data_IF_890265132322
#
_entry.id   IF_890265132322
#
_cell.length_a   1.000
_cell.length_b   1.000
_cell.length_c   1.000
_cell.angle_alpha   90.00
_cell.angle_beta   90.00
_cell.angle_gamma   90.00
#
_symmetry.space_group_name_H-M   'P 1'
#
loop_
_entity.id
_entity.type
_entity.pdbx_description
1 polymer ?
#
# COMPACT_ATOMS: atom_id res chain seq x y z
N UNK A 1 -13.35 -2.70 -21.70
CA UNK A 1 -11.89 -2.44 -21.13
C UNK A 1 -12.11 -2.62 -19.64
N UNK A 2 -11.21 -3.31 -18.69
CA UNK A 2 -10.94 -3.50 -17.31
C UNK A 2 -10.44 -2.49 -16.60
N UNK A 3 -11.32 -2.19 -15.89
CA UNK A 3 -10.29 -0.69 -14.79
C UNK A 3 -10.04 -1.28 -13.56
N UNK A 4 -8.52 -0.95 -13.36
CA UNK A 4 -8.41 -0.92 -11.99
C UNK A 4 -7.87 0.56 -10.88
N UNK A 5 -8.56 -0.05 -9.90
CA UNK A 5 -8.36 1.12 -8.76
C UNK A 5 -7.56 0.48 -7.64
N UNK A 6 -6.23 0.70 -7.32
CA UNK A 6 -5.45 0.86 -6.21
C UNK A 6 -5.46 1.02 -5.10
N UNK A 7 -6.11 1.18 -3.80
CA UNK A 7 -6.15 1.82 -2.69
C UNK A 7 -4.90 1.59 -1.62
N UNK A 8 -4.31 2.33 -1.46
CA UNK A 8 -3.40 1.72 -0.23
C UNK A 8 -3.40 3.24 1.08
N UNK A 9 -3.64 2.41 2.13
CA UNK A 9 -3.65 3.55 3.25
C UNK A 9 -2.36 3.06 4.30
N UNK A 10 -1.76 4.27 4.13
CA UNK A 10 -0.39 4.04 5.00
C UNK A 10 -1.10 4.41 6.67
N UNK A 11 -0.01 3.55 7.53
CA UNK A 11 -0.77 3.52 8.83
C UNK A 11 -1.66 2.82 9.82
N UNK A 12 -2.65 1.93 8.97
CA UNK A 12 -3.59 1.29 8.95
C UNK A 12 -3.47 0.05 8.58
N UNK A 13 -3.79 -1.19 9.87
CA UNK A 13 -3.66 -2.70 10.04
C UNK A 13 -4.83 -2.86 10.46
N UNK A 14 -5.09 -4.16 10.55
CA UNK A 14 -6.21 -5.19 10.93
C UNK A 14 -5.96 -5.08 12.73
N UNK A 15 -6.57 -4.22 13.84
CA UNK A 15 -6.33 -4.29 14.81
C UNK A 15 -7.12 -5.31 15.74
N UNK A 16 -7.03 -5.28 17.24
CA UNK A 16 -8.18 -6.16 18.42
C UNK A 16 -9.76 -5.43 17.55
N UNK A 17 -10.60 -6.58 18.24
CA UNK A 17 -11.74 -6.23 18.09
C UNK A 17 -12.36 -4.84 19.47
N UNK A 18 -11.39 -3.99 19.00
CA UNK A 18 -12.01 -2.58 19.93
C UNK A 18 -12.10 -1.26 19.34
N UNK A 19 -13.07 -0.61 19.27
CA UNK A 19 -13.16 0.24 18.53
C UNK A 19 -12.66 1.77 18.60
N UNK A 20 -12.04 0.91 19.99
CA UNK A 20 -11.24 2.59 20.94
C UNK A 20 -9.75 2.43 20.00
N UNK A 21 -9.20 1.25 19.73
CA UNK A 21 -8.22 0.75 19.48
C UNK A 21 -8.09 0.83 17.86
N UNK A 22 -8.50 0.02 17.18
CA UNK A 22 -8.80 -0.10 15.97
C UNK A 22 -9.59 0.80 15.68
N UNK A 23 -9.10 1.82 14.30
CA UNK A 23 -10.19 2.97 13.38
C UNK A 23 -10.88 2.39 12.15
N UNK A 24 -10.52 0.93 11.79
CA UNK A 24 -11.27 0.37 11.01
C UNK A 24 -12.68 -0.06 11.57
N UNK A 25 -13.11 -0.11 13.02
CA UNK A 25 -14.16 -0.34 13.72
C UNK A 25 -14.77 1.35 14.13
N UNK A 26 -13.87 2.05 14.46
CA UNK A 26 -14.69 3.00 14.59
C UNK A 26 -15.12 4.47 13.45
N UNK A 27 -14.85 3.43 12.39
CA UNK A 27 -15.19 4.63 11.28
C UNK A 27 -16.61 3.49 10.22
N UNK A 28 -17.22 3.82 10.09
CA UNK A 28 -18.57 3.77 9.01
C UNK A 28 -18.05 3.48 7.73
N UNK A 29 -17.98 2.20 6.86
CA UNK A 29 -17.59 1.73 6.39
C UNK A 29 -18.50 0.48 5.26
N UNK A 30 -19.60 1.00 5.30
CA UNK A 30 -20.27 0.13 4.67
C UNK A 30 -20.03 -0.50 2.95
N UNK A 31 -19.59 0.13 2.19
CA UNK A 31 -18.98 -0.82 1.27
C UNK A 31 -17.83 -2.17 1.24
N UNK A 32 -17.23 -1.74 2.45
CA UNK A 32 -16.21 -2.50 2.88
C UNK A 32 -16.84 -3.92 3.28
N UNK A 33 -18.00 -3.64 4.59
CA UNK A 33 -18.42 -3.96 4.97
C UNK A 33 -19.44 -5.18 4.72
N UNK A 34 -20.04 -4.48 3.17
CA UNK A 34 -21.19 -5.43 2.33
C UNK A 34 -19.67 -5.89 1.35
N UNK A 35 -18.97 -5.88 0.88
CA UNK A 35 -17.84 -6.95 0.53
C UNK A 35 -17.22 -8.36 0.65
N UNK A 36 -17.17 -7.95 2.32
CA UNK A 36 -16.90 -8.83 3.50
C UNK A 36 -17.92 -9.59 3.89
N UNK A 37 -19.35 -9.37 3.21
CA UNK A 37 -20.76 -10.02 3.79
C UNK A 37 -20.52 -9.55 5.73
N UNK A 38 -20.50 -8.53 6.12
CA UNK A 38 -20.86 -7.96 7.14
C UNK A 38 -19.41 -8.58 8.19
N UNK A 39 -18.39 -9.29 7.88
CA UNK A 39 -17.18 -9.09 8.52
C UNK A 39 -16.27 -8.93 9.09
N UNK A 40 -15.95 -8.08 10.51
CA UNK A 40 -15.15 -7.21 10.90
C UNK A 40 -13.91 -7.17 10.41
N UNK A 41 -13.56 -5.99 10.40
CA UNK A 41 -11.94 -6.01 10.01
C UNK A 41 -11.27 -5.67 10.73
N UNK A 42 -10.82 -6.58 11.87
CA UNK A 42 -10.24 -7.27 12.67
C UNK A 42 -9.00 -8.27 12.61
N UNK A 43 -7.82 -8.39 13.17
CA UNK A 43 -6.91 -9.52 13.31
C UNK A 43 -7.53 -10.81 13.00
N UNK A 44 -8.46 -11.20 14.01
CA UNK A 44 -9.14 -12.17 14.25
C UNK A 44 -10.02 -12.72 13.15
N UNK A 45 -10.19 -11.83 12.49
CA UNK A 45 -11.36 -12.51 11.23
C UNK A 45 -10.43 -13.51 10.91
N UNK A 46 -8.92 -13.10 10.26
CA UNK A 46 -8.18 -14.14 9.47
C UNK A 46 -8.48 -13.68 7.63
N UNK A 47 -8.57 -14.83 7.11
CA UNK A 47 -8.82 -15.27 5.80
C UNK A 47 -10.00 -15.37 5.60
N UNK A 48 -10.11 -14.28 4.50
CA UNK A 48 -12.20 -14.42 4.55
C UNK A 48 -11.97 -14.49 2.77
N UNK A 49 -13.23 -15.34 2.00
CA UNK A 49 -12.83 -15.17 0.63
C UNK A 49 -14.84 -14.79 0.45
N UNK A 50 -15.77 -13.88 -0.41
CA UNK A 50 -16.51 -14.06 -0.60
C UNK A 50 -16.53 -13.91 -1.98
N UNK A 51 -18.50 -13.40 -2.42
CA UNK A 51 -18.19 -13.86 -3.95
C UNK A 51 -17.66 -12.99 -4.86
N UNK A 52 -17.35 -11.56 -3.93
CA UNK A 52 -17.29 -10.59 -4.15
C UNK A 52 -15.36 -9.94 -3.75
N UNK A 53 -15.19 -10.77 -3.07
CA UNK A 53 -13.51 -9.80 -2.45
C UNK A 53 -12.92 -11.06 -1.69
N UNK A 54 -11.64 -10.72 -1.46
CA UNK A 54 -11.08 -11.52 -0.38
C UNK A 54 -10.12 -10.72 0.42
N UNK A 55 -10.17 -10.95 1.92
CA UNK A 55 -9.13 -10.95 3.37
C UNK A 55 -8.36 -11.34 3.12
N UNK A 56 -6.94 -11.15 2.92
CA UNK A 56 -6.20 -11.34 2.98
C UNK A 56 -4.79 -10.94 4.17
N UNK A 57 -4.87 -11.21 5.77
CA UNK A 57 -4.05 -10.42 6.57
C UNK A 57 -2.45 -10.48 5.81
N UNK A 58 -2.05 -9.58 6.23
CA UNK A 58 -0.18 -9.83 5.50
C UNK A 58 0.33 -8.96 6.69
N UNK A 59 1.53 -10.15 7.09
CA UNK A 59 2.35 -9.43 7.78
C UNK A 59 3.25 -8.15 7.19
N UNK A 60 3.34 -7.03 7.43
CA UNK A 60 4.49 -6.14 7.54
C UNK A 60 5.18 -6.27 7.46
N UNK A 61 5.74 -7.12 8.31
CA UNK A 61 7.56 -7.46 8.47
C UNK A 61 7.95 -8.12 7.31
N UNK A 62 7.29 -8.76 6.76
CA UNK A 62 7.79 -9.19 5.19
C UNK A 62 8.93 -10.55 5.71
N UNK A 63 8.93 -11.14 6.70
CA UNK A 63 9.74 -12.21 7.48
C UNK A 63 11.04 -11.23 7.93
N UNK A 64 11.07 -9.87 8.08
CA UNK A 64 12.25 -9.45 8.44
C UNK A 64 12.57 -8.40 9.95
N UNK A 65 13.49 -9.12 10.35
CA UNK A 65 13.38 -8.42 11.90
C UNK A 65 13.54 -6.47 11.64
N UNK A 66 12.73 -6.11 13.16
CA UNK A 66 12.72 -4.57 13.03
C UNK A 66 11.15 -4.21 12.99
N UNK A 67 11.32 -2.82 12.90
CA UNK A 67 10.03 -1.90 12.65
C UNK A 67 9.65 -2.08 10.74
N UNK A 68 8.78 -2.19 10.51
CA UNK A 68 8.65 -1.94 9.17
C UNK A 68 8.00 -0.62 8.56
N UNK A 69 9.21 -0.27 7.67
CA UNK A 69 8.97 0.68 7.11
C UNK A 69 8.90 1.10 5.93
N UNK A 70 8.08 2.61 5.46
CA UNK A 70 7.81 2.96 4.29
C UNK A 70 7.87 2.71 2.93
N UNK A 71 9.35 3.00 2.78
CA UNK A 71 10.05 3.31 1.40
C UNK A 71 10.00 1.69 1.10
N UNK A 72 10.67 0.87 1.99
CA UNK A 72 10.77 -0.77 1.49
C UNK A 72 9.14 -1.71 1.57
N UNK A 73 8.68 -0.70 2.53
CA UNK A 73 7.48 -1.80 2.05
C UNK A 73 6.16 -1.53 1.36
N UNK A 74 6.42 0.34 0.68
CA UNK A 74 5.82 0.65 -0.92
C UNK A 74 6.38 -0.24 -1.87
N UNK A 75 8.18 -0.27 -1.47
CA UNK A 75 8.58 -1.08 -2.76
C UNK A 75 8.22 -2.51 -3.22
N UNK A 76 8.00 -2.91 -1.92
CA UNK A 76 7.48 -4.51 -1.73
C UNK A 76 5.77 -4.20 -2.60
N UNK A 77 4.94 -3.18 -2.68
CA UNK A 77 3.69 -3.52 -3.03
C UNK A 77 3.70 -3.19 -4.45
N UNK A 78 4.45 -2.13 -4.72
CA UNK A 78 4.93 -1.51 -6.10
C UNK A 78 5.56 -2.58 -7.09
N UNK A 79 6.23 -3.49 -6.69
CA UNK A 79 7.31 -4.47 -7.60
C UNK A 79 7.13 -5.89 -7.44
N UNK A 80 6.25 -6.32 -6.45
CA UNK A 80 6.13 -7.94 -6.24
C UNK A 80 7.38 -8.39 -5.29
N UNK A 81 8.92 -7.55 -5.07
CA UNK A 81 9.76 -8.07 -4.52
C UNK A 81 9.41 -7.37 -2.98
N UNK A 82 9.87 -8.47 -2.35
CA UNK A 82 10.49 -8.36 -1.67
C UNK A 82 11.65 -7.64 -0.75
N UNK A 83 11.65 -6.46 -0.84
CA UNK A 83 12.24 -5.03 -0.55
C UNK A 83 13.34 -5.61 0.32
N UNK A 84 12.89 -5.35 1.88
CA UNK A 84 13.18 -5.57 3.04
C UNK A 84 14.12 -6.65 3.41
N UNK A 85 13.74 -7.63 1.99
CA UNK A 85 14.93 -8.91 2.61
C UNK A 85 15.70 -8.75 1.75
N UNK A 86 15.83 -8.28 0.29
CA UNK A 86 16.36 -7.59 -0.78
C UNK A 86 17.53 -6.90 0.15
N UNK A 87 17.52 -5.60 1.11
CA UNK A 87 18.41 -4.65 1.47
C UNK A 87 18.72 -5.50 2.73
N UNK A 88 18.17 -6.20 3.66
CA UNK A 88 18.67 -7.40 4.99
C UNK A 88 17.95 -6.61 6.14
N UNK A 89 17.34 -5.07 5.54
CA UNK A 89 16.45 -4.29 6.44
C UNK A 89 15.36 -3.76 6.20
N UNK A 90 14.27 -2.90 7.37
CA UNK A 90 13.41 -2.03 6.78
C UNK A 90 13.84 -0.97 6.71
N UNK A 91 13.65 0.17 5.92
CA UNK A 91 14.04 1.23 5.75
C UNK A 91 13.17 2.31 5.22
N UNK A 92 13.13 3.49 5.16
CA UNK A 92 12.86 4.73 5.41
C UNK A 92 12.61 6.05 6.27
N UNK A 93 11.96 6.86 6.17
CA UNK A 93 10.40 6.70 4.98
C UNK A 93 10.65 7.52 3.67
N UNK A 94 12.14 7.47 3.24
CA UNK A 94 11.78 7.75 1.66
C UNK A 94 13.07 7.24 1.11
N UNK A 95 12.76 6.51 -0.27
CA UNK A 95 13.78 5.63 -0.84
C UNK A 95 15.08 6.25 -1.13
N UNK A 96 16.29 5.68 -0.90
CA UNK A 96 17.19 5.92 -1.23
C UNK A 96 17.62 5.43 -2.28
N UNK A 97 19.20 5.30 -2.93
CA UNK A 97 19.36 4.89 -4.10
C UNK A 97 19.27 2.76 -4.29
N UNK A 98 19.35 2.60 -3.22
CA UNK A 98 19.24 1.08 -2.60
C UNK A 98 17.45 0.45 -3.17
N UNK A 99 17.00 1.60 -2.61
CA UNK A 99 15.47 1.22 -2.73
C UNK A 99 14.88 1.24 -4.16
N UNK A 100 16.00 2.59 -5.03
CA UNK A 100 15.30 3.27 -6.37
C UNK A 100 15.61 2.20 -7.00
N UNK A 101 16.85 1.60 -7.24
CA UNK A 101 16.90 0.46 -8.20
C UNK A 101 16.29 -0.83 -8.04
N UNK A 102 15.48 -1.14 -6.80
CA UNK A 102 14.56 -2.09 -7.33
C UNK A 102 12.97 -1.32 -7.94
N UNK A 103 12.63 -0.42 -7.49
CA UNK A 103 11.48 0.38 -8.34
C UNK A 103 11.80 0.34 -10.16
N UNK A 104 13.27 1.12 -9.94
CA UNK A 104 13.83 1.07 -11.79
C UNK A 104 13.21 -0.46 -12.11
N UNK A 105 14.22 -1.70 -11.55
CA UNK A 105 13.68 -2.97 -12.09
C UNK A 105 12.04 -3.45 -12.29
N UNK A 106 11.99 -2.96 -11.22
CA UNK A 106 10.37 -3.70 -11.44
C UNK A 106 8.71 -3.27 -11.35
N UNK A 107 8.86 -1.63 -11.56
CA UNK A 107 7.99 -1.23 -10.54
C UNK A 107 7.07 -1.30 -11.52
N UNK A 108 5.88 -1.21 -11.05
CA UNK A 108 4.27 -1.68 -11.82
C UNK A 108 4.09 -0.62 -12.87
N UNK A 109 4.54 0.96 -12.86
CA UNK A 109 4.09 1.97 -13.55
C UNK A 109 4.71 1.52 -14.68
N UNK A 110 6.13 1.34 -14.56
CA UNK A 110 6.81 1.19 -15.65
C UNK A 110 6.28 -0.35 -17.04
N UNK A 111 6.43 -1.23 -16.15
CA UNK A 111 5.73 -2.23 -16.77
C UNK A 111 4.23 -2.09 -16.72
N UNK A 112 3.71 -1.17 -17.03
CA UNK A 112 2.22 -0.98 -17.55
C UNK A 112 2.28 0.09 -18.72
N UNK A 113 3.26 0.99 -18.19
CA UNK A 113 3.75 1.71 -19.56
C UNK A 113 3.84 0.74 -20.72
N UNK A 114 5.10 0.15 -20.78
CA UNK A 114 5.87 -0.82 -21.60
C UNK A 114 4.47 -1.39 -21.97
N UNK A 115 3.30 -2.07 -21.28
CA UNK A 115 2.54 -2.96 -21.75
C UNK A 115 1.37 -1.90 -22.77
N UNK A 116 1.09 -0.72 -23.29
CA UNK A 116 0.51 0.02 -23.59
C UNK A 116 -0.63 0.98 -22.89
N UNK A 117 -0.26 0.44 -21.62
CA UNK A 117 -1.37 0.70 -20.50
C UNK A 117 -1.29 1.89 -20.22
N UNK A 118 -2.01 3.43 -19.65
CA UNK A 118 -2.20 3.89 -18.81
C UNK A 118 -2.71 4.16 -17.81
N UNK A 119 -1.26 3.67 -16.95
CA UNK A 119 -1.65 4.34 -15.57
C UNK A 119 -1.42 5.70 -14.91
N UNK A 120 -2.51 5.88 -13.95
CA UNK A 120 -1.76 6.68 -12.67
C UNK A 120 -1.79 7.00 -11.50
N UNK A 121 -0.94 7.74 -11.16
CA UNK A 121 -0.44 7.81 -9.86
C UNK A 121 -0.95 8.67 -8.78
N UNK A 122 -1.83 9.18 -7.93
CA UNK A 122 -2.30 9.83 -7.33
C UNK A 122 -2.49 9.89 -5.86
N UNK A 123 -1.31 10.86 -5.00
CA UNK A 123 -1.11 10.85 -3.76
C UNK A 123 -1.40 12.32 -2.92
N UNK A 124 -1.42 12.36 -2.16
CA UNK A 124 -1.78 13.67 -1.05
C UNK A 124 -0.48 13.95 -0.03
N UNK A 125 0.60 14.45 -1.39
CA UNK A 125 1.70 15.28 -0.96
C UNK A 125 1.20 16.66 -0.09
N UNK A 126 1.79 16.68 1.50
CA UNK A 126 1.61 17.80 1.90
C UNK A 126 2.72 19.03 1.04
N UNK A 127 2.34 20.03 0.91
CA UNK A 127 2.86 21.15 -0.04
C UNK A 127 4.18 21.15 0.58
N UNK A 128 5.04 20.84 1.46
CA UNK A 128 6.41 21.14 1.62
C UNK A 128 7.28 19.68 1.00
N UNK A 129 6.42 18.80 0.94
CA UNK A 129 7.16 17.76 -0.19
C UNK A 129 7.32 17.88 -1.57
N UNK A 130 6.29 18.78 -2.22
CA UNK A 130 6.70 19.15 -3.56
C UNK A 130 7.72 20.00 -3.78
N UNK A 131 8.22 19.49 -5.28
CA UNK A 131 9.70 20.43 -5.23
C UNK A 131 8.41 21.82 -5.19
N UNK A 132 9.60 22.96 -5.32
CA UNK A 132 8.59 24.61 -5.54
C UNK A 132 8.43 24.84 -7.00
N UNK A 133 7.29 24.51 -7.78
CA UNK A 133 6.94 24.73 -8.82
C UNK A 133 7.16 26.51 -8.99
N UNK A 134 8.71 26.96 -9.85
CA UNK A 134 8.68 27.87 -10.51
C UNK A 134 7.17 27.37 -11.59
N UNK A 135 6.53 28.98 -11.70
CA UNK A 135 5.26 28.84 -12.25
C UNK A 135 5.62 28.48 -13.94
N UNK A 136 5.67 27.14 -14.30
CA UNK A 136 5.14 26.76 -15.97
C UNK A 136 4.06 25.13 -15.87
N UNK A 137 3.35 25.28 -16.05
CA UNK A 137 2.26 23.86 -16.28
C UNK A 137 2.50 22.59 -16.25
N UNK A 138 1.62 22.52 -14.90
CA UNK A 138 0.69 21.90 -15.18
C UNK A 138 0.79 20.08 -14.79
N UNK A 139 -0.49 19.75 -13.89
CA UNK A 139 -0.88 17.89 -13.97
C UNK A 139 -1.44 17.82 -15.41
#
# INVERSE_FOLDING_TARGET
>A
MKRVLFLFLDGVGLGPNDPTINPLLAADLPTLAALLGGSPLVAATGRLSTDQAELVPTDAKLGIAGRPQSATGQTAILTGINAPARLGEHYGPRPDARVRAILDEAGIFKRLRTAGLAPYFCNAYPRAFLPRSNGANGC
#
